data_IF_230751260257
#
_entry.id   IF_230751260257
#
_cell.length_a   1.000
_cell.length_b   1.000
_cell.length_c   1.000
_cell.angle_alpha   90.00
_cell.angle_beta   90.00
_cell.angle_gamma   90.00
#
_symmetry.space_group_name_H-M   'P 1'
#
loop_
_entity.id
_entity.type
_entity.pdbx_description
1 polymer ?
#
# COMPACT_ATOMS: atom_id res chain seq x y z
N UNK A 1 -5.34 4.21 32.21
CA UNK A 1 -5.08 3.45 32.00
C UNK A 1 -5.27 2.09 31.91
N UNK A 2 -4.74 0.86 31.04
CA UNK A 2 -4.72 -0.39 30.62
C UNK A 2 -4.30 -0.94 31.34
N UNK A 3 -4.54 -1.84 32.35
CA UNK A 3 -3.53 -2.99 33.40
C UNK A 3 -3.50 -4.20 32.70
N UNK A 4 -2.11 -4.85 32.50
CA UNK A 4 -2.16 -6.34 31.74
C UNK A 4 -2.37 -7.38 33.07
N UNK A 5 -3.27 -7.75 32.74
CA UNK A 5 -3.92 -9.16 33.17
C UNK A 5 -3.18 -10.35 32.89
N UNK A 6 -2.49 -11.41 33.65
CA UNK A 6 -1.83 -12.50 33.45
C UNK A 6 -3.43 -13.34 32.85
N UNK A 7 -2.66 -14.04 31.90
CA UNK A 7 -4.19 -15.17 31.66
C UNK A 7 -3.08 -16.54 31.33
N UNK A 8 -3.41 -17.69 31.96
CA UNK A 8 -2.42 -18.88 31.68
C UNK A 8 -2.99 -19.44 30.86
N UNK A 9 -2.03 -20.12 30.02
CA UNK A 9 -2.15 -20.71 28.58
C UNK A 9 -1.62 -21.92 28.18
N UNK A 10 -1.67 -23.10 27.79
CA UNK A 10 -0.79 -24.32 27.43
C UNK A 10 0.55 -24.20 27.30
N UNK A 11 1.05 -22.92 26.40
CA UNK A 11 1.74 -22.44 25.92
C UNK A 11 2.60 -21.32 26.92
N UNK A 12 2.02 -20.95 27.89
CA UNK A 12 2.97 -19.90 28.86
C UNK A 12 1.91 -18.82 29.39
N UNK A 13 2.17 -17.42 29.84
CA UNK A 13 1.38 -16.63 30.06
C UNK A 13 1.00 -15.68 29.01
N UNK A 14 -0.15 -15.82 28.88
CA UNK A 14 -0.96 -14.61 27.85
C UNK A 14 -1.05 -13.33 28.76
N UNK A 15 -0.82 -11.97 28.03
CA UNK A 15 -0.95 -10.61 28.64
C UNK A 15 -2.16 -10.32 28.05
N UNK A 16 -3.19 -10.09 28.75
CA UNK A 16 -4.32 -9.17 28.96
C UNK A 16 -5.23 -7.99 28.98
N UNK A 17 -5.36 -6.97 28.40
CA UNK A 17 -5.31 -5.80 28.93
C UNK A 17 -6.80 -5.39 28.69
N UNK A 18 -7.34 -4.76 29.83
CA UNK A 18 -9.04 -4.19 30.08
C UNK A 18 -8.50 -2.64 29.15
N UNK A 19 -9.42 -3.01 28.14
CA UNK A 19 -9.35 -2.25 27.18
C UNK A 19 -10.50 -1.38 27.17
N UNK A 20 -10.44 0.07 27.45
CA UNK A 20 -11.72 1.62 27.31
C UNK A 20 -12.24 1.77 26.08
N UNK A 21 -13.56 1.11 26.08
CA UNK A 21 -13.84 1.41 24.97
C UNK A 21 -15.03 2.58 24.75
N UNK A 22 -15.05 3.64 25.75
CA UNK A 22 -15.60 4.33 25.82
C UNK A 22 -14.81 5.23 24.69
N UNK A 23 -13.20 5.17 24.67
CA UNK A 23 -12.31 6.18 24.03
C UNK A 23 -12.32 5.88 22.51
N UNK A 24 -12.13 7.35 22.05
CA UNK A 24 -12.48 6.91 20.13
C UNK A 24 -10.80 7.50 20.05
N UNK A 25 -9.94 7.12 18.97
CA UNK A 25 -8.83 7.36 18.52
C UNK A 25 -8.36 7.40 16.96
N UNK A 26 -7.25 7.58 16.87
CA UNK A 26 -6.86 7.26 15.78
C UNK A 26 -5.65 6.52 15.64
N UNK A 27 -6.27 5.70 14.35
CA UNK A 27 -5.46 4.70 13.74
C UNK A 27 -4.34 5.55 12.71
N UNK A 28 -2.89 4.70 13.30
CA UNK A 28 -1.96 5.35 11.98
C UNK A 28 -0.69 4.01 11.68
N UNK A 29 -0.05 4.17 11.11
CA UNK A 29 1.05 3.89 10.78
C UNK A 29 2.07 4.87 11.11
N UNK A 30 3.23 4.39 11.78
CA UNK A 30 4.15 5.27 11.94
C UNK A 30 5.52 4.68 10.78
N UNK A 31 6.05 5.74 10.15
CA UNK A 31 6.79 5.14 9.39
C UNK A 31 7.92 5.87 9.65
N UNK A 32 9.67 5.74 9.96
CA UNK A 32 10.29 6.12 10.21
C UNK A 32 11.12 7.13 9.24
N UNK A 33 11.36 8.14 9.62
CA UNK A 33 12.03 8.82 8.67
C UNK A 33 13.64 8.67 8.35
N UNK A 34 14.18 9.28 7.26
CA UNK A 34 15.74 9.51 7.09
C UNK A 34 16.31 10.54 7.88
N UNK A 35 16.04 11.33 8.46
CA UNK A 35 16.46 12.22 9.29
C UNK A 35 16.04 12.20 11.03
N UNK A 36 15.83 10.58 11.19
CA UNK A 36 15.27 9.70 12.69
C UNK A 36 14.20 10.21 13.43
N UNK A 37 13.33 10.84 12.70
CA UNK A 37 11.72 11.21 13.09
C UNK A 37 10.92 10.82 12.62
N UNK A 38 9.75 10.24 12.69
CA UNK A 38 8.44 9.59 12.63
C UNK A 38 7.64 10.56 11.64
N UNK A 39 7.12 9.74 10.59
CA UNK A 39 6.18 10.14 9.81
C UNK A 39 4.97 9.17 10.04
N UNK A 40 3.83 9.82 10.44
CA UNK A 40 2.53 9.02 10.67
C UNK A 40 1.55 9.13 9.36
N UNK A 41 1.53 8.44 8.87
CA UNK A 41 -0.02 7.78 8.20
C UNK A 41 -1.06 7.78 8.79
N UNK A 42 -1.93 8.68 8.69
CA UNK A 42 -3.31 8.53 9.48
C UNK A 42 -3.98 7.12 8.53
N UNK A 43 -4.25 5.96 9.11
CA UNK A 43 -5.29 5.05 8.59
C UNK A 43 -7.03 5.25 8.70
N UNK A 44 -6.75 5.50 9.90
CA UNK A 44 -8.76 5.35 10.13
C UNK A 44 -8.76 6.66 11.40
N UNK A 45 -9.97 7.58 11.26
CA UNK A 45 -9.75 8.09 12.68
C UNK A 45 -11.19 7.78 13.26
N UNK A 46 -11.32 8.05 14.36
CA UNK A 46 -12.48 7.39 15.42
C UNK A 46 -12.24 6.02 15.38
N UNK A 47 -11.65 5.25 15.29
CA UNK A 47 -11.81 3.97 15.93
C UNK A 47 -11.87 3.92 17.55
N UNK A 48 -12.72 2.59 17.43
CA UNK A 48 -12.91 2.04 19.08
C UNK A 48 -11.82 1.01 19.36
N UNK A 49 -11.13 0.81 20.87
CA UNK A 49 -10.67 -0.16 21.24
C UNK A 49 -12.01 -1.88 21.05
N UNK A 50 -11.27 -2.48 20.80
CA UNK A 50 -12.29 -4.12 21.06
C UNK A 50 -11.37 -4.81 21.72
N UNK A 51 -11.87 -5.83 22.41
CA UNK A 51 -11.30 -7.01 23.24
C UNK A 51 -10.59 -7.79 22.24
N UNK A 52 -9.58 -8.13 22.70
CA UNK A 52 -8.53 -9.50 22.14
C UNK A 52 -9.81 -10.84 21.70
N UNK A 53 -9.55 -10.97 20.61
CA UNK A 53 -10.98 -11.63 20.18
C UNK A 53 -10.34 -13.27 19.55
N UNK A 54 -10.25 -14.34 19.98
CA UNK A 54 -9.10 -15.17 20.03
C UNK A 54 -8.87 -15.94 18.40
N UNK A 55 -9.96 -16.05 17.75
CA UNK A 55 -10.24 -16.20 16.39
C UNK A 55 -10.35 -15.30 15.08
N UNK A 56 -10.89 -14.05 15.42
CA UNK A 56 -11.10 -12.79 15.12
C UNK A 56 -10.30 -11.74 14.60
N UNK A 57 -9.67 -11.37 13.59
CA UNK A 57 -8.81 -10.23 13.34
C UNK A 57 -9.39 -9.29 12.36
N UNK A 58 -9.90 -7.83 13.60
CA UNK A 58 -10.50 -6.81 13.61
C UNK A 58 -10.03 -6.27 12.36
N UNK A 59 -8.64 -6.00 12.80
CA UNK A 59 -7.75 -5.43 11.99
C UNK A 59 -6.56 -6.12 10.89
N UNK A 60 -6.94 -6.01 9.75
CA UNK A 60 -5.71 -6.53 9.10
C UNK A 60 -5.11 -6.01 7.80
N UNK A 61 -3.88 -5.91 7.76
CA UNK A 61 -3.13 -5.38 6.96
C UNK A 61 -2.05 -5.79 5.87
N UNK A 62 -2.30 -5.99 4.52
CA UNK A 62 -1.45 -6.83 3.68
C UNK A 62 -0.06 -6.28 3.45
N UNK A 63 0.99 -6.60 3.73
CA UNK A 63 2.48 -6.58 3.30
C UNK A 63 1.66 -6.94 1.22
N UNK A 64 2.33 -5.44 0.82
CA UNK A 64 2.10 -5.70 -0.49
C UNK A 64 3.53 -4.90 -1.44
N UNK A 65 4.46 -5.77 -1.89
CA UNK A 65 5.32 -5.09 -2.66
C UNK A 65 4.73 -4.60 -3.99
N UNK A 66 5.19 -3.25 -4.47
CA UNK A 66 4.39 -2.66 -5.87
C UNK A 66 5.25 -2.87 -6.71
N UNK A 67 5.10 -3.60 -7.91
CA UNK A 67 5.62 -3.95 -9.17
C UNK A 67 4.99 -3.11 -10.33
N UNK A 68 6.01 -3.49 -11.17
CA UNK A 68 5.81 -3.34 -12.82
C UNK A 68 5.13 -4.25 -13.31
N UNK A 69 3.80 -4.42 -13.94
CA UNK A 69 3.64 -5.57 -14.56
C UNK A 69 4.25 -5.70 -16.19
N UNK A 70 4.99 -6.63 -15.86
CA UNK A 70 5.65 -7.12 -17.15
C UNK A 70 4.59 -8.47 -17.64
N UNK A 71 4.77 -8.62 -19.41
CA UNK A 71 4.44 -9.59 -19.94
C UNK A 71 4.59 -11.49 -19.29
N UNK A 72 4.05 -12.58 -19.89
CA UNK A 72 4.52 -13.27 -19.69
C UNK A 72 6.08 -13.91 -19.96
N UNK A 73 6.14 -15.42 -19.97
CA UNK A 73 7.67 -15.58 -20.09
C UNK A 73 7.34 -15.99 -22.06
N UNK A 74 6.37 -16.96 -22.13
CA UNK A 74 6.57 -17.66 -23.79
C UNK A 74 5.24 -16.53 -24.20
N UNK A 75 4.03 -16.29 -23.40
CA UNK A 75 2.84 -15.84 -24.35
C UNK A 75 2.08 -14.98 -23.87
N UNK A 76 1.18 -13.96 -24.75
CA UNK A 76 0.85 -12.88 -24.11
C UNK A 76 -0.40 -12.80 -22.76
N UNK A 77 -1.27 -14.28 -22.91
CA UNK A 77 -2.48 -14.43 -22.17
C UNK A 77 -1.79 -15.22 -20.72
N UNK A 78 -0.37 -15.80 -20.69
CA UNK A 78 0.21 -16.19 -19.58
C UNK A 78 0.40 -14.78 -18.13
N UNK A 79 0.18 -15.83 -17.26
CA UNK A 79 0.07 -14.53 -15.94
C UNK A 79 1.53 -14.11 -16.40
N UNK A 80 1.13 -12.84 -15.68
CA UNK A 80 2.17 -11.72 -16.07
C UNK A 80 3.18 -11.85 -14.71
N UNK A 81 4.44 -10.98 -14.69
CA UNK A 81 5.24 -10.98 -14.06
C UNK A 81 5.05 -9.70 -13.56
N UNK A 82 6.26 -10.08 -12.39
CA UNK A 82 6.54 -8.49 -11.49
C UNK A 82 7.56 -8.18 -12.01
N UNK A 83 8.17 -6.63 -12.02
CA UNK A 83 9.33 -6.14 -12.19
C UNK A 83 9.55 -4.78 -11.67
N UNK A 84 10.85 -4.71 -10.79
CA UNK A 84 11.82 -3.88 -9.79
C UNK A 84 10.71 -2.41 -10.37
N UNK A 85 9.78 -1.24 -10.17
CA UNK A 85 9.77 0.04 -10.27
C UNK A 85 10.75 0.64 -10.91
N UNK A 86 11.21 1.52 -11.85
CA UNK A 86 11.66 2.49 -11.98
C UNK A 86 11.88 3.74 -11.31
N UNK A 87 12.95 4.78 -11.38
CA UNK A 87 12.33 6.10 -10.69
C UNK A 87 11.89 6.72 -10.78
N UNK A 88 10.88 6.66 -10.05
CA UNK A 88 9.17 7.42 -10.69
C UNK A 88 8.71 7.71 -8.82
N UNK A 89 7.55 8.01 -9.19
CA UNK A 89 6.43 7.76 -8.15
C UNK A 89 5.64 6.95 -7.77
N UNK A 90 5.15 6.14 -6.87
CA UNK A 90 3.69 5.63 -6.66
C UNK A 90 2.73 6.36 -5.91
N UNK A 91 1.73 6.21 -6.23
CA UNK A 91 0.34 6.67 -5.39
C UNK A 91 -0.74 5.79 -5.39
N UNK A 92 -0.86 5.82 -4.28
CA UNK A 92 -1.59 5.12 -3.43
C UNK A 92 -3.00 6.32 -3.03
N UNK A 93 -4.06 5.71 -3.46
CA UNK A 93 -5.36 6.66 -3.24
C UNK A 93 -6.47 5.34 -2.51
N UNK A 94 -7.00 6.16 -1.41
CA UNK A 94 -7.69 5.72 -0.21
C UNK A 94 -9.18 6.82 -0.64
N UNK A 95 -10.47 6.39 -0.79
CA UNK A 95 -11.78 6.59 -1.12
C UNK A 95 -11.20 8.22 -1.81
N UNK A 96 -10.53 7.64 -3.43
CA UNK A 96 -10.72 8.80 -3.90
C UNK A 96 -10.08 10.13 -3.63
N UNK A 97 -9.31 9.86 -2.49
CA UNK A 97 -8.38 10.78 -1.80
C UNK A 97 -6.47 10.51 -2.05
N UNK A 98 -5.51 11.04 -2.55
CA UNK A 98 -4.31 10.98 -2.41
C UNK A 98 -3.86 10.08 -0.64
N UNK A 99 -3.42 9.22 -0.56
CA UNK A 99 -3.89 8.68 1.02
C UNK A 99 -1.74 8.11 1.30
N UNK A 100 -1.38 7.96 0.29
CA UNK A 100 0.38 7.80 -0.21
C UNK A 100 1.01 8.00 -1.18
N UNK A 101 2.08 8.36 -1.21
CA UNK A 101 2.79 9.01 -2.42
C UNK A 101 4.43 8.57 -1.72
N UNK A 102 5.04 7.48 -3.18
CA UNK A 102 6.22 6.88 -2.71
C UNK A 102 7.32 7.18 -4.10
N UNK A 103 8.31 7.59 -3.45
CA UNK A 103 9.73 7.22 -4.09
C UNK A 103 10.15 6.43 -4.65
N UNK A 104 10.18 5.67 -6.12
CA UNK A 104 11.01 4.44 -6.03
C UNK A 104 12.41 5.27 -6.68
N UNK A 105 13.32 4.48 -6.03
CA UNK A 105 15.11 4.78 -6.50
C UNK A 105 15.08 3.30 -7.86
N UNK A 106 14.39 3.09 -8.22
CA UNK A 106 14.73 2.26 -9.18
C UNK A 106 15.36 0.25 -9.08
N UNK A 107 15.66 0.30 -7.72
CA UNK A 107 16.20 -0.63 -7.08
C UNK A 107 15.68 -1.94 -6.09
N UNK A 108 13.96 -1.34 -5.55
CA UNK A 108 13.08 -1.79 -5.39
C UNK A 108 13.46 -1.30 -3.69
N UNK A 109 13.42 -0.04 -4.01
CA UNK A 109 13.13 0.72 -2.56
C UNK A 109 12.16 1.62 -2.74
N UNK A 110 11.56 1.96 -1.65
CA UNK A 110 10.26 2.99 -1.64
C UNK A 110 11.00 3.71 -0.86
N UNK A 111 10.25 5.37 -0.82
CA UNK A 111 10.41 6.03 0.52
C UNK A 111 9.54 7.13 0.25
N UNK A 112 8.63 7.40 1.94
CA UNK A 112 7.68 7.93 1.85
C UNK A 112 7.82 9.55 1.30
N UNK A 113 6.71 10.36 0.70
CA UNK A 113 6.62 11.68 0.61
C UNK A 113 5.48 12.10 2.76
N UNK A 114 5.66 13.22 2.73
CA UNK A 114 4.88 13.73 3.72
C UNK A 114 3.87 14.81 2.92
N UNK A 115 2.75 13.61 2.48
CA UNK A 115 1.30 13.68 1.71
C UNK A 115 0.29 15.10 2.37
N UNK A 116 0.64 14.83 3.39
CA UNK A 116 -0.09 15.61 4.97
C UNK A 116 0.44 17.24 4.47
N UNK A 117 1.72 17.05 4.79
CA UNK A 117 2.75 18.48 4.73
C UNK A 117 2.08 19.18 3.29
N UNK A 118 2.72 18.18 2.66
CA UNK A 118 2.28 18.85 1.05
C UNK A 118 1.02 19.31 0.58
N UNK A 119 -0.44 18.61 1.33
CA UNK A 119 -1.67 18.82 0.94
C UNK A 119 -1.82 20.35 2.12
N UNK A 120 -1.26 20.62 3.11
CA UNK A 120 -1.30 21.69 4.14
C UNK A 120 -0.74 23.14 2.62
N UNK A 121 0.63 22.68 2.32
CA UNK A 121 1.44 23.45 1.62
C UNK A 121 0.62 24.14 0.00
N UNK A 122 0.06 23.06 -0.21
CA UNK A 122 -0.61 23.73 -1.50
C UNK A 122 -1.97 24.48 -1.14
N UNK A 123 -2.69 24.30 -0.10
CA UNK A 123 -3.87 25.05 0.26
C UNK A 123 -3.29 26.33 0.88
N UNK A 124 -1.98 26.79 0.90
CA UNK A 124 -1.50 27.97 1.42
C UNK A 124 -1.30 28.56 0.30
N UNK A 125 -1.11 28.09 -1.00
CA UNK A 125 -0.84 28.35 -2.24
C UNK A 125 1.18 28.57 -2.44
N UNK A 126 1.61 27.41 -1.59
CA UNK A 126 3.06 27.37 -2.02
C UNK A 126 3.42 26.58 -2.96
N UNK A 127 4.64 26.04 -3.36
CA UNK A 127 4.80 24.94 -4.43
C UNK A 127 4.78 23.79 -3.65
N UNK A 128 4.17 23.26 -4.15
CA UNK A 128 3.27 21.81 -3.32
C UNK A 128 4.07 20.89 -4.52
N UNK A 129 4.83 20.75 -5.29
CA UNK A 129 5.60 19.96 -6.46
C UNK A 129 6.69 19.88 -6.27
N UNK A 130 7.78 20.20 -5.27
CA UNK A 130 9.12 19.37 -5.09
C UNK A 130 8.93 18.14 -4.50
N UNK A 131 7.71 18.02 -3.55
CA UNK A 131 7.28 16.67 -2.52
C UNK A 131 8.53 15.80 -2.58
N UNK A 132 9.52 16.33 -1.95
CA UNK A 132 10.81 14.98 -1.55
C UNK A 132 10.63 14.22 -0.45
N UNK A 133 11.17 13.16 -0.40
CA UNK A 133 10.42 12.02 0.51
C UNK A 133 11.22 12.04 1.34
N UNK A 134 10.31 11.44 2.44
CA UNK A 134 11.10 12.16 4.22
C UNK A 134 11.40 10.56 4.72
N UNK A 135 10.62 9.60 4.04
CA UNK A 135 10.53 8.62 4.49
C UNK A 135 12.25 7.74 4.98
N UNK A 136 12.46 6.74 6.15
CA UNK A 136 13.57 5.60 5.85
C UNK A 136 12.97 4.27 4.53
N UNK A 137 13.99 3.83 3.98
CA UNK A 137 14.22 2.73 3.13
C UNK A 137 13.06 2.01 3.44
N UNK A 138 12.06 1.63 2.76
CA UNK A 138 11.49 0.60 2.54
C UNK A 138 10.66 -0.19 1.40
N UNK A 139 10.79 -1.61 1.39
CA UNK A 139 10.69 -2.67 -0.22
C UNK A 139 9.16 -2.74 -0.15
N UNK A 140 8.02 -2.56 0.81
CA UNK A 140 6.98 -3.62 0.72
C UNK A 140 6.29 -2.25 1.89
N UNK A 141 4.79 -2.24 1.05
CA UNK A 141 3.81 -1.13 1.99
C UNK A 141 2.71 -1.60 2.78
N UNK A 142 2.31 -1.58 3.92
CA UNK A 142 1.21 -1.74 4.72
C UNK A 142 0.17 -1.18 3.88
N UNK A 143 -1.13 -2.12 3.34
CA UNK A 143 -2.24 -1.41 3.26
C UNK A 143 -3.42 -2.06 3.87
N UNK A 144 -4.33 -1.08 4.41
CA UNK A 144 -5.37 -2.08 5.01
C UNK A 144 -5.98 -2.51 4.39
N UNK A 145 -6.81 -4.00 4.73
CA UNK A 145 -8.28 -4.81 3.82
C UNK A 145 -9.16 -4.81 4.84
N UNK A 146 -9.05 -4.82 6.41
CA UNK A 146 -9.81 -4.78 7.10
C UNK A 146 -9.83 -4.42 8.28
N UNK A 147 -10.66 -3.40 8.36
CA UNK A 147 -10.96 -2.20 9.48
C UNK A 147 -12.00 -2.24 10.99
N UNK A 148 -12.04 -2.52 11.85
CA UNK A 148 -12.87 -3.22 12.82
C UNK A 148 -13.94 -4.44 12.29
N UNK A 149 -13.54 -5.26 11.57
CA UNK A 149 -14.13 -6.00 10.79
C UNK A 149 -14.53 -5.86 9.32
N UNK A 150 -14.64 -4.56 8.89
CA UNK A 150 -15.31 -3.84 7.16
C UNK A 150 -13.97 -4.16 6.24
N UNK A 151 -13.98 -4.90 5.65
CA UNK A 151 -13.53 -4.61 4.20
C UNK A 151 -13.28 -3.43 4.05
N UNK A 152 -11.71 -2.96 3.51
CA UNK A 152 -11.76 -1.64 3.14
C UNK A 152 -10.69 -1.66 1.53
N UNK A 153 -10.38 -3.08 1.85
CA UNK A 153 -9.27 -3.17 0.35
C UNK A 153 -9.98 -2.34 -0.81
N UNK A 154 -11.38 -2.26 -1.25
CA UNK A 154 -11.80 -1.78 -2.52
C UNK A 154 -11.89 -0.36 -2.35
N UNK A 155 -11.73 0.52 -1.43
CA UNK A 155 -11.21 1.80 -1.21
C UNK A 155 -9.77 2.50 -1.96
N UNK A 156 -9.26 1.42 -1.74
CA UNK A 156 -7.92 1.45 -2.23
C UNK A 156 -7.40 1.36 -3.78
N UNK A 157 -6.40 2.07 -4.40
CA UNK A 157 -6.32 2.41 -6.21
C UNK A 157 -4.75 2.73 -5.89
N UNK A 158 -4.04 2.02 -6.50
CA UNK A 158 -3.01 2.56 -7.09
C UNK A 158 -2.86 3.02 -8.03
N UNK A 159 -1.17 3.64 -8.26
CA UNK A 159 -1.17 4.23 -9.71
C UNK A 159 0.69 4.49 -9.25
N UNK A 160 1.42 4.12 -10.61
CA UNK A 160 2.93 4.67 -10.78
C UNK A 160 3.47 5.64 -12.02
N UNK A 161 3.80 6.54 -11.89
CA UNK A 161 4.48 7.58 -13.06
C UNK A 161 6.02 7.93 -13.16
N UNK A 162 6.65 7.40 -14.08
CA UNK A 162 8.26 7.71 -14.09
C UNK A 162 8.09 9.35 -13.83
N UNK A 163 7.24 10.26 -14.38
CA UNK A 163 7.12 11.44 -13.75
C UNK A 163 6.47 11.74 -12.48
N UNK A 164 7.25 12.47 -11.78
CA UNK A 164 5.82 12.95 -10.83
C UNK A 164 4.41 13.56 -11.18
N UNK A 165 3.54 13.68 -11.25
CA UNK A 165 2.55 14.08 -11.14
C UNK A 165 2.44 15.90 -10.31
N UNK A 166 1.90 16.59 -10.89
CA UNK A 166 1.74 18.06 -10.59
C UNK A 166 0.60 17.96 -9.60
N UNK A 167 0.72 19.05 -8.33
CA UNK A 167 -0.27 18.76 -7.24
C UNK A 167 -1.86 19.27 -7.69
N UNK A 168 -1.54 20.22 -8.81
CA UNK A 168 -3.09 20.71 -9.65
C UNK A 168 -3.32 19.17 -10.12
N UNK A 169 -2.86 18.21 -10.73
CA UNK A 169 -2.97 17.12 -11.53
C UNK A 169 -3.51 16.38 -10.22
N UNK A 170 -3.26 16.15 -8.94
CA UNK A 170 -3.57 15.23 -7.67
C UNK A 170 -4.62 16.06 -7.25
N UNK A 171 -5.24 17.45 -7.60
CA UNK A 171 -6.15 17.65 -7.00
C UNK A 171 -7.42 17.73 -8.06
N UNK A 172 -7.05 17.41 -9.63
CA UNK A 172 -8.52 17.31 -10.20
C UNK A 172 -8.46 15.61 -10.11
N UNK A 173 -8.14 14.58 -10.16
CA UNK A 173 -7.84 13.24 -9.93
C UNK A 173 -8.63 13.60 -9.03
N UNK A 174 -8.71 13.92 -7.50
CA UNK A 174 -9.52 13.88 -6.26
C UNK A 174 -10.41 14.31 -6.01
N UNK A 175 -10.62 15.47 -7.57
CA UNK A 175 -12.13 15.85 -7.41
C UNK A 175 -13.26 14.91 -8.24
N UNK A 176 -12.86 13.41 -8.44
CA UNK A 176 -13.91 12.65 -8.77
C UNK A 176 -13.47 11.12 -8.89
N UNK A 177 -13.78 10.49 -8.06
CA UNK A 177 -13.57 9.07 -7.90
C UNK A 177 -13.64 8.63 -8.63
N UNK A 178 -14.38 8.82 -10.21
CA UNK A 178 -14.20 8.09 -11.65
C UNK A 178 -13.13 8.61 -11.99
N UNK A 179 -12.29 9.70 -11.84
CA UNK A 179 -11.13 10.08 -12.31
C UNK A 179 -9.90 9.23 -11.85
N UNK A 180 -10.12 8.99 -10.72
CA UNK A 180 -8.94 8.08 -9.87
C UNK A 180 -9.12 6.65 -10.39
N UNK A 181 -10.62 5.97 -10.19
CA UNK A 181 -11.04 4.76 -11.13
C UNK A 181 -10.43 4.29 -12.37
N UNK A 182 -10.20 5.56 -13.41
CA UNK A 182 -9.85 5.41 -14.39
C UNK A 182 -8.26 5.29 -14.30
N UNK A 183 -7.76 5.97 -14.06
CA UNK A 183 -6.05 6.19 -13.54
C UNK A 183 -5.49 5.48 -12.76
N UNK A 184 -6.15 4.94 -12.10
CA UNK A 184 -5.48 4.07 -11.36
C UNK A 184 -6.12 2.21 -10.93
N UNK A 185 -5.15 1.98 -10.36
CA UNK A 185 -6.10 0.27 -10.57
C UNK A 185 -6.23 -0.11 -9.07
N UNK A 186 -7.23 -0.63 -8.97
CA UNK A 186 -7.86 -1.54 -7.46
C UNK A 186 -7.12 -2.12 -6.95
N UNK A 187 -7.02 -2.59 -5.19
CA UNK A 187 -5.85 -3.28 -5.06
C UNK A 187 -6.44 -4.22 -4.52
N UNK A 188 -8.07 -4.59 -3.97
CA UNK A 188 -8.74 -5.66 -3.78
C UNK A 188 -8.64 -6.77 -3.65
N UNK A 189 -8.38 -7.61 -5.07
CA UNK A 189 -7.86 -8.65 -5.82
C UNK A 189 -6.31 -9.24 -4.83
N UNK A 190 -6.17 -8.20 -4.44
CA UNK A 190 -4.49 -8.62 -3.34
C UNK A 190 -4.99 -9.56 -2.25
N UNK A 191 -6.35 -9.20 -1.57
CA UNK A 191 -6.90 -9.60 -0.37
C UNK A 191 -7.38 -11.47 -1.10
N UNK A 192 -7.96 -11.57 -1.98
CA UNK A 192 -8.37 -12.51 -2.52
C UNK A 192 -7.01 -13.60 -2.34
N UNK A 193 -6.26 -13.07 -3.00
CA UNK A 193 -4.83 -13.58 -4.01
C UNK A 193 -4.12 -14.29 -2.28
N UNK A 194 -4.25 -13.32 -1.19
CA UNK A 194 -3.40 -13.76 0.05
C UNK A 194 -4.25 -14.61 0.90
N UNK A 195 -5.90 -14.79 0.74
CA UNK A 195 -6.59 -15.65 1.41
C UNK A 195 -6.52 -16.63 1.01
N UNK A 196 -7.15 -16.72 -0.50
CA UNK A 196 -7.14 -18.72 -1.15
C UNK A 196 -6.00 -19.15 -1.19
N UNK A 197 -4.56 -18.64 -1.02
CA UNK A 197 -4.01 -19.19 -1.07
C UNK A 197 -3.39 -19.45 -2.63
N UNK A 198 -2.07 -20.03 -3.38
CA UNK A 198 -1.44 -20.41 -4.83
C UNK A 198 -2.17 -21.24 -5.12
N UNK A 199 -2.55 -22.32 -4.70
CA UNK A 199 -3.44 -23.52 -5.23
C UNK A 199 -5.06 -23.13 -5.76
N UNK A 200 -5.30 -21.89 -5.68
CA UNK A 200 -6.73 -21.89 -5.79
C UNK A 200 -6.62 -20.54 -6.36
N UNK A 201 -5.35 -19.61 -6.08
CA UNK A 201 -5.47 -18.27 -7.00
C UNK A 201 -4.53 -18.28 -8.34
N UNK A 202 -5.06 -17.48 -9.13
CA UNK A 202 -4.47 -17.81 -10.52
C UNK A 202 -4.05 -15.66 -10.80
N UNK A 203 -3.18 -15.23 -10.42
CA UNK A 203 -3.00 -14.02 -11.80
C UNK A 203 -3.44 -13.89 -13.36
N UNK A 204 -3.62 -12.91 -13.79
CA UNK A 204 -4.25 -12.68 -14.61
C UNK A 204 -3.83 -11.39 -15.08
N UNK A 205 -4.08 -11.42 -16.98
CA UNK A 205 -3.74 -9.97 -17.36
C UNK A 205 -4.89 -8.77 -16.51
N UNK A 206 -6.16 -9.10 -16.70
CA UNK A 206 -7.36 -8.25 -15.52
C UNK A 206 -6.89 -7.99 -14.61
N UNK A 207 -6.14 -9.31 -13.32
CA UNK A 207 -5.69 -9.22 -11.89
C UNK A 207 -4.94 -9.45 -11.78
N UNK A 208 -3.64 -8.53 -12.22
CA UNK A 208 -2.19 -9.18 -11.92
C UNK A 208 -1.58 -8.86 -10.57
N UNK A 209 -2.39 -9.89 -9.76
CA UNK A 209 -1.73 -9.88 -8.53
C UNK A 209 -0.90 -11.11 -8.58
N UNK A 210 0.51 -11.24 -7.81
CA UNK A 210 1.28 -12.41 -7.80
C UNK A 210 1.62 -12.56 -6.67
N UNK A 211 1.35 -13.79 -5.74
CA UNK A 211 1.91 -13.81 -4.58
C UNK A 211 3.80 -14.08 -4.23
N UNK A 212 4.28 -13.29 -3.23
CA UNK A 212 5.20 -13.49 -3.26
C UNK A 212 5.76 -15.24 -3.13
N UNK A 213 4.92 -15.80 -2.16
CA UNK A 213 5.55 -17.21 -2.54
C UNK A 213 5.49 -18.29 -3.94
N UNK A 214 5.05 -17.53 -4.95
CA UNK A 214 5.16 -18.07 -6.44
C UNK A 214 6.40 -17.43 -7.25
N UNK A 215 7.42 -16.23 -6.67
CA UNK A 215 8.35 -15.79 -7.33
C UNK A 215 9.29 -16.86 -7.15
N UNK A 216 9.12 -17.62 -7.84
CA UNK A 216 10.59 -19.05 -7.97
C UNK A 216 11.55 -18.47 -8.73
N UNK A 217 11.78 -17.19 -9.80
CA UNK A 217 12.97 -17.22 -9.91
C UNK A 217 13.56 -15.67 -9.91
N UNK A 218 13.08 -15.56 -8.97
CA UNK A 218 13.80 -13.98 -8.15
C UNK A 218 13.00 -12.66 -9.12
N UNK A 219 12.95 -11.48 -8.46
CA UNK A 219 12.65 -9.85 -9.30
C UNK A 219 13.58 -10.36 -10.26
N UNK A 220 13.04 -9.49 -11.56
CA UNK A 220 13.81 -9.08 -12.94
C UNK A 220 14.33 -7.27 -12.21
N UNK A 221 15.27 -7.10 -13.01
CA UNK A 221 15.46 -5.73 -13.33
C UNK A 221 14.84 -5.24 -14.65
N UNK A 222 13.92 -4.19 -15.00
CA UNK A 222 13.70 -3.81 -15.87
C UNK A 222 14.60 -3.08 -17.06
N UNK A 223 15.26 -3.86 -18.10
CA UNK A 223 15.68 -3.42 -18.61
C UNK A 223 14.93 -2.66 -19.72
N UNK A 224 15.39 -0.94 -20.30
CA UNK A 224 14.61 -0.55 -21.61
C UNK A 224 14.63 -0.92 -22.77
N UNK A 225 15.85 -1.25 -22.83
CA UNK A 225 16.38 -1.95 -24.40
C UNK A 225 15.83 -2.84 -24.73
N UNK A 226 15.31 -3.89 -23.58
CA UNK A 226 14.69 -5.42 -23.70
C UNK A 226 13.11 -4.91 -23.63
N UNK A 227 13.05 -4.23 -23.18
CA UNK A 227 11.11 -3.58 -23.16
C UNK A 227 11.26 -3.02 -24.53
N UNK A 228 11.76 -2.43 -25.41
CA UNK A 228 11.56 -1.36 -26.45
C UNK A 228 11.78 -2.36 -27.71
N UNK A 229 12.58 -3.63 -27.59
CA UNK A 229 12.49 -4.94 -28.37
C UNK A 229 11.23 -5.93 -28.26
N UNK A 230 10.59 -5.78 -27.41
CA UNK A 230 9.64 -6.61 -27.51
C UNK A 230 8.71 -5.62 -28.58
N UNK A 231 8.20 -6.49 -29.97
CA UNK A 231 7.45 -5.80 -31.08
C UNK A 231 6.41 -5.95 -31.02
N UNK A 232 5.71 -4.95 -30.30
CA UNK A 232 4.14 -4.60 -29.81
C UNK A 232 3.54 -5.05 -28.34
N UNK A 233 3.70 -3.90 -28.03
CA UNK A 233 3.63 -3.77 -25.92
C UNK A 233 1.89 -4.19 -25.48
#
# INVERSE_FOLDING_TARGET
MSELKGQPINQGMRKRTDYDNARRARLGLNIERSDGGMLQIVVETDMRSHEEEQNIQQNTFLAVVPMARLPGYEKYDEAPKGGVLRPGRLYVFRQGKLWRELESDGKGQLFEVDVAHWRKTAKSGGKADERKPVGAKQHLILVPMLLQGRFVGDQLAMAYSELPWTWEYIEWLEASSARVKQRCQNIAPAWAAAVVGPEQWKATQAMPIIQITRISKGMCARELHLETLLEDP
#
